data_IF_163666196145
#
_entry.id   IF_163666196145
#
_cell.length_a   1.000
_cell.length_b   1.000
_cell.length_c   1.000
_cell.angle_alpha   90.00
_cell.angle_beta   90.00
_cell.angle_gamma   90.00
#
_symmetry.space_group_name_H-M   'P 1'
#
loop_
_entity.id
_entity.type
_entity.pdbx_description
1 polymer ?
#
# COMPACT_ATOMS: atom_id res chain seq x y z
N UNK A 1 -1.64 13.40 4.92
CA UNK A 1 -1.11 12.59 4.26
C UNK A 1 0.67 11.95 4.45
N UNK A 2 0.53 10.97 4.39
CA UNK A 2 1.43 10.22 4.48
C UNK A 2 2.47 9.20 3.29
N UNK A 3 3.60 9.30 2.66
CA UNK A 3 3.87 8.82 1.81
C UNK A 3 5.34 7.79 2.36
N UNK A 4 5.25 6.56 1.88
CA UNK A 4 6.91 5.86 2.03
C UNK A 4 7.29 4.53 0.60
N UNK A 5 8.54 4.72 0.56
CA UNK A 5 8.92 3.52 -0.48
C UNK A 5 9.91 2.95 0.17
N UNK A 6 9.57 1.60 -0.56
CA UNK A 6 10.60 0.87 -0.04
C UNK A 6 10.25 0.19 -1.66
N UNK A 7 11.98 -0.65 -1.66
CA UNK A 7 12.63 -1.74 -2.47
C UNK A 7 12.89 -2.79 -2.09
N UNK A 8 12.58 -4.16 -3.10
CA UNK A 8 12.99 -5.27 -3.06
C UNK A 8 13.12 -5.87 -4.02
N UNK A 9 13.33 -7.29 -4.25
CA UNK A 9 13.27 -8.01 -5.08
C UNK A 9 12.15 -8.96 -5.06
N UNK A 10 11.43 -9.69 -7.24
CA UNK A 10 11.01 -10.41 -6.82
C UNK A 10 9.73 -9.95 -8.08
N UNK A 11 8.84 -10.99 -8.05
CA UNK A 11 7.62 -11.06 -8.92
C UNK A 11 6.42 -9.67 -8.59
N UNK A 12 6.31 -8.84 -9.29
CA UNK A 12 5.41 -7.96 -9.09
C UNK A 12 3.90 -8.66 -8.83
N UNK A 13 3.60 -9.61 -9.44
CA UNK A 13 2.15 -9.91 -9.60
C UNK A 13 1.91 -10.72 -8.32
N UNK A 14 3.34 -11.40 -7.60
CA UNK A 14 2.99 -12.40 -6.43
C UNK A 14 2.85 -11.33 -5.27
N UNK A 15 4.30 -9.97 -5.33
CA UNK A 15 4.15 -8.97 -4.23
C UNK A 15 2.99 -8.30 -4.61
N UNK A 16 2.19 -7.91 -5.85
CA UNK A 16 0.44 -7.50 -5.62
C UNK A 16 -0.34 -8.35 -4.50
N UNK A 17 -0.83 -9.66 -5.27
CA UNK A 17 -1.02 -10.84 -4.31
C UNK A 17 -1.41 -10.95 -3.26
N UNK A 18 0.02 -10.89 -2.68
CA UNK A 18 0.11 -11.09 -0.84
C UNK A 18 -0.28 -9.82 -0.46
N UNK A 19 -0.27 -8.63 -0.91
CA UNK A 19 -0.28 -6.89 -0.55
C UNK A 19 -1.90 -6.79 -0.12
N UNK A 20 -2.28 -7.57 -1.11
CA UNK A 20 -3.84 -7.32 -2.04
C UNK A 20 -4.80 -8.67 -0.97
N UNK A 21 -4.37 -10.03 -0.99
CA UNK A 21 -4.65 -10.77 0.45
C UNK A 21 -4.65 -10.06 1.70
N UNK A 22 -3.83 -9.54 2.40
CA UNK A 22 -3.10 -9.09 3.34
C UNK A 22 -3.82 -8.17 3.92
N UNK A 23 -4.11 -6.92 2.64
CA UNK A 23 -4.88 -5.85 3.39
C UNK A 23 -6.50 -5.82 2.80
N UNK A 24 -6.96 -6.73 2.56
CA UNK A 24 -8.52 -7.24 2.26
C UNK A 24 -8.56 -7.75 3.26
N UNK A 25 -8.33 -8.70 3.74
CA UNK A 25 -8.13 -9.79 4.59
C UNK A 25 -8.33 -9.01 6.41
N UNK A 26 -7.69 -8.22 6.68
CA UNK A 26 -7.87 -7.35 7.96
C UNK A 26 -8.61 -6.52 8.23
N UNK A 27 -9.64 -5.70 7.59
CA UNK A 27 -10.39 -4.76 7.11
C UNK A 27 -11.64 -4.84 7.00
N UNK A 28 -12.63 -5.06 8.05
CA UNK A 28 -14.00 -5.21 7.60
C UNK A 28 -14.84 -4.61 6.93
N UNK A 29 -14.22 -3.11 6.38
CA UNK A 29 -14.83 -2.39 5.80
C UNK A 29 -13.73 -1.42 4.57
N UNK A 30 -12.92 -2.06 4.74
CA UNK A 30 -11.86 -1.50 3.45
C UNK A 30 -12.35 -2.58 1.95
N UNK A 31 -12.45 -1.41 1.22
CA UNK A 31 -12.95 -2.01 -0.16
C UNK A 31 -11.99 -1.70 -1.66
N UNK A 32 -11.78 -2.28 -2.65
CA UNK A 32 -11.06 -2.19 -3.67
C UNK A 32 -11.83 -1.12 -4.50
N UNK A 33 -10.94 0.12 -4.04
CA UNK A 33 -11.54 1.52 -5.11
C UNK A 33 -11.38 1.63 -6.28
N UNK A 34 -9.89 0.92 -6.72
CA UNK A 34 -9.54 0.98 -8.09
C UNK A 34 -8.43 -0.27 -8.42
N UNK A 35 -8.09 -0.44 -9.81
CA UNK A 35 -6.77 -1.19 -10.34
C UNK A 35 -6.22 -0.41 -10.90
N UNK A 36 -5.66 -0.05 -11.71
CA UNK A 36 -4.97 -0.08 -13.11
C UNK A 36 -2.95 -1.03 -12.99
N UNK A 37 -3.11 -1.43 -14.56
CA UNK A 37 -1.58 -2.45 -14.27
C UNK A 37 -1.12 -1.84 -16.34
N UNK A 38 0.08 -1.59 -16.11
CA UNK A 38 0.47 -1.71 -17.37
C UNK A 38 1.65 -2.10 -17.85
N UNK A 39 2.75 -2.68 -18.71
CA UNK A 39 3.57 -2.61 -18.82
C UNK A 39 4.11 -1.58 -20.15
N UNK A 40 5.13 -1.04 -19.76
CA UNK A 40 6.18 0.12 -20.39
C UNK A 40 7.33 -0.39 -20.79
N UNK A 41 7.69 -0.44 -21.78
CA UNK A 41 9.02 -1.25 -22.34
C UNK A 41 9.28 -2.75 -21.24
N UNK A 42 10.62 -2.69 -20.37
CA UNK A 42 10.79 -3.81 -19.53
C UNK A 42 10.40 -3.37 -18.41
N UNK A 43 9.55 -2.31 -18.11
CA UNK A 43 8.98 -2.37 -16.81
C UNK A 43 7.37 -2.97 -16.45
N UNK A 44 7.19 -3.05 -15.29
CA UNK A 44 5.54 -3.31 -15.19
C UNK A 44 5.29 -2.29 -13.75
N UNK A 45 3.74 -2.18 -14.58
CA UNK A 45 3.58 -1.21 -13.36
C UNK A 45 2.14 -1.95 -13.23
N UNK A 46 1.81 -1.33 -11.61
CA UNK A 46 0.31 -1.54 -10.92
C UNK A 46 0.19 -0.68 -9.83
N UNK A 47 -0.99 0.10 -10.36
CA UNK A 47 -1.45 0.90 -9.27
C UNK A 47 -2.92 0.53 -8.69
N UNK A 48 -2.82 0.17 -6.85
CA UNK A 48 -3.86 -0.18 -6.16
C UNK A 48 -3.83 0.74 -5.34
N UNK A 49 -5.98 1.25 -5.52
CA UNK A 49 -6.39 2.19 -4.36
C UNK A 49 -7.60 1.31 -3.78
N UNK A 50 -6.91 1.90 -1.90
CA UNK A 50 -7.95 1.10 -0.99
C UNK A 50 -8.86 1.73 -0.30
N UNK A 51 -10.19 1.91 -0.22
CA UNK A 51 -11.12 3.31 0.45
C UNK A 51 -11.13 2.10 1.81
N UNK A 52 -11.06 2.99 3.24
CA UNK A 52 -11.79 2.28 4.44
C UNK A 52 -12.72 3.13 4.66
N UNK A 53 -13.76 2.84 4.83
CA UNK A 53 -14.93 3.67 5.83
C UNK A 53 -14.69 3.64 7.01
N UNK A 54 -15.21 4.98 7.67
CA UNK A 54 -14.84 5.01 9.20
C UNK A 54 -16.39 4.82 9.57
N UNK A 55 -17.29 4.03 9.83
CA UNK A 55 -18.68 4.48 10.72
C UNK A 55 -18.72 5.50 12.00
N UNK A 56 -17.66 5.23 13.35
CA UNK A 56 -17.64 6.17 14.22
C UNK A 56 -17.79 7.73 13.87
N UNK A 57 -17.29 8.02 12.84
CA UNK A 57 -16.69 9.72 12.82
C UNK A 57 -17.32 9.95 11.42
N UNK A 58 -18.10 9.01 10.36
CA UNK A 58 -18.43 9.16 9.34
C UNK A 58 -16.89 9.89 8.60
N UNK A 59 -15.82 9.30 8.64
CA UNK A 59 -14.58 9.44 7.55
C UNK A 59 -14.07 8.87 6.40
N UNK A 60 -13.80 8.59 6.14
CA UNK A 60 -12.79 7.49 5.20
C UNK A 60 -11.20 8.09 4.69
N UNK A 61 -10.32 7.03 4.98
CA UNK A 61 -9.46 6.68 4.58
C UNK A 61 -8.97 6.30 3.26
N UNK A 62 -7.85 6.52 2.33
CA UNK A 62 -7.51 5.80 1.22
C UNK A 62 -6.12 5.41 1.59
N UNK A 63 -5.35 3.97 0.68
CA UNK A 63 -4.13 3.80 0.78
C UNK A 63 -3.99 3.38 -0.56
N UNK A 64 -3.03 3.78 -0.90
CA UNK A 64 -2.62 3.91 -2.49
C UNK A 64 -1.13 3.35 -2.74
N UNK A 65 -1.13 2.19 -3.34
CA UNK A 65 0.08 1.59 -3.52
C UNK A 65 0.32 1.07 -4.87
N UNK A 66 1.74 1.96 -5.43
CA UNK A 66 2.34 1.89 -6.56
C UNK A 66 3.11 0.97 -6.65
N UNK A 67 3.18 0.19 -7.51
CA UNK A 67 4.14 -0.98 -7.75
C UNK A 67 5.07 -0.62 -8.92
N UNK A 68 5.94 -0.62 -9.14
CA UNK A 68 6.49 -0.36 -10.56
C UNK A 68 7.86 -1.30 -10.43
N UNK A 69 8.01 -2.77 -11.29
CA UNK A 69 9.09 -3.73 -11.68
C UNK A 69 10.14 -3.38 -12.61
N UNK A 70 11.12 -3.73 -12.73
CA UNK A 70 12.32 -3.74 -13.53
C UNK A 70 13.21 -4.53 -13.16
N UNK A 71 13.60 -5.52 -14.00
CA UNK A 71 15.16 -6.46 -14.10
C UNK A 71 14.98 -6.92 -12.28
N UNK A 72 13.75 -7.61 -12.07
CA UNK A 72 13.79 -8.39 -10.80
C UNK A 72 13.66 -7.35 -9.56
N UNK A 73 13.96 -6.13 -9.43
CA UNK A 73 13.58 -5.01 -8.47
C UNK A 73 12.07 -4.41 -8.66
N UNK A 74 11.55 -4.84 -7.57
CA UNK A 74 10.15 -4.07 -7.16
C UNK A 74 10.28 -2.89 -6.16
N UNK A 75 10.00 -2.00 -6.85
CA UNK A 75 9.53 -0.09 -5.73
C UNK A 75 7.82 -0.57 -5.54
N UNK A 76 7.40 -0.55 -4.50
CA UNK A 76 6.47 -0.22 -3.44
C UNK A 76 6.36 1.20 -3.61
N UNK A 77 6.01 2.15 -3.79
CA UNK A 77 5.45 3.28 -3.06
C UNK A 77 3.75 3.44 -2.72
N UNK A 78 3.82 3.44 -1.32
CA UNK A 78 2.60 3.73 -0.52
C UNK A 78 2.14 5.27 -0.41
N UNK A 79 1.25 5.70 -0.37
CA UNK A 79 0.87 7.03 0.10
C UNK A 79 -1.27 6.88 0.63
N UNK A 80 -0.77 7.19 1.99
CA UNK A 80 -2.53 7.40 2.41
C UNK A 80 -2.90 8.90 2.32
N UNK A 81 -4.59 8.70 2.67
CA UNK A 81 -5.23 9.78 3.11
C UNK A 81 -6.41 9.43 4.24
N UNK A 82 -6.79 10.35 5.09
CA UNK A 82 -7.74 10.37 5.47
C UNK A 82 -8.26 10.25 7.21
N UNK A 83 -6.95 10.57 7.76
CA UNK A 83 -6.89 10.26 9.62
C UNK A 83 -6.29 11.67 9.93
N UNK A 84 -6.71 11.95 10.80
CA UNK A 84 -6.69 13.45 11.43
C UNK A 84 -4.87 13.09 12.42
N UNK A 85 -4.26 14.52 12.68
CA UNK A 85 -2.81 14.96 13.21
C UNK A 85 -2.00 13.63 14.09
N UNK A 86 -0.97 14.00 14.28
CA UNK A 86 0.02 14.26 13.88
C UNK A 86 1.69 14.11 13.91
N UNK A 87 2.46 14.24 13.13
CA UNK A 87 3.68 13.94 13.24
C UNK A 87 4.54 13.93 14.57
N UNK A 88 5.72 12.84 15.27
CA UNK A 88 6.93 13.08 15.49
C UNK A 88 7.09 11.19 14.53
N UNK A 89 8.11 11.03 13.36
CA UNK A 89 8.35 9.50 12.47
C UNK A 89 7.86 8.92 11.89
N UNK A 90 6.81 9.38 11.36
CA UNK A 90 6.30 8.47 10.43
C UNK A 90 5.20 7.98 10.87
N UNK A 91 4.06 8.63 11.83
CA UNK A 91 2.64 8.22 12.82
C UNK A 91 1.40 8.14 11.78
N UNK A 92 1.67 6.76 11.39
CA UNK A 92 0.24 6.48 10.80
C UNK A 92 -0.57 6.22 11.77
N UNK A 93 -1.75 7.90 11.76
CA UNK A 93 -3.09 7.48 13.04
C UNK A 93 -3.89 6.54 13.17
N UNK A 94 -4.58 6.73 13.42
CA UNK A 94 -5.96 5.30 13.58
C UNK A 94 -5.84 4.85 12.39
N UNK A 95 -5.24 4.80 11.52
CA UNK A 95 -4.80 4.42 9.92
C UNK A 95 -3.19 3.61 10.18
N UNK A 96 -3.24 3.40 11.50
CA UNK A 96 -1.79 2.43 11.67
C UNK A 96 -1.88 0.95 11.37
N UNK A 97 -3.03 0.71 11.08
CA UNK A 97 -3.57 -0.73 11.19
C UNK A 97 -3.72 -0.86 9.79
N UNK A 98 -4.39 -0.50 8.22
CA UNK A 98 -4.45 -0.60 7.14
C UNK A 98 -3.14 -0.54 6.44
N UNK A 99 -2.24 0.63 6.65
CA UNK A 99 -0.92 0.91 6.06
C UNK A 99 0.01 0.14 6.70
N UNK A 100 -0.08 0.00 8.20
CA UNK A 100 1.20 -0.63 8.81
C UNK A 100 1.04 -2.47 8.09
N UNK A 101 -0.09 -3.10 7.73
CA UNK A 101 -0.30 -4.05 7.27
C UNK A 101 0.63 -4.11 5.95
N UNK A 102 0.10 -3.40 5.11
CA UNK A 102 1.16 -3.23 4.00
C UNK A 102 2.21 -3.13 3.93
N UNK A 103 2.94 -2.21 4.94
CA UNK A 103 4.59 -1.81 5.27
C UNK A 103 4.74 -3.59 5.86
N UNK A 104 4.17 -3.77 7.19
CA UNK A 104 4.51 -5.02 7.66
C UNK A 104 4.78 -6.34 6.43
N UNK A 105 4.01 -6.67 5.67
CA UNK A 105 4.12 -7.54 4.61
C UNK A 105 4.85 -7.34 3.41
N UNK A 106 5.43 -5.97 3.00
CA UNK A 106 6.66 -5.30 2.33
C UNK A 106 7.82 -6.43 2.98
N UNK A 107 7.75 -5.75 4.63
CA UNK A 107 9.22 -6.14 5.33
C UNK A 107 8.90 -7.84 5.30
N UNK A 108 8.05 -8.55 5.04
CA UNK A 108 8.00 -9.68 5.50
C UNK A 108 8.67 -10.55 4.02
N UNK A 109 8.52 -9.51 3.15
CA UNK A 109 8.93 -10.02 1.44
C UNK A 109 10.26 -9.65 1.56
N UNK A 110 10.89 -9.21 2.18
CA UNK A 110 12.07 -8.95 2.26
C UNK A 110 12.66 -7.41 1.75
N UNK A 111 11.43 -6.51 1.54
CA UNK A 111 11.31 -4.64 1.51
C UNK A 111 12.06 -4.29 2.18
N UNK A 112 12.50 -2.83 1.85
CA UNK A 112 13.35 -2.22 2.65
C UNK A 112 13.05 -0.97 2.57
N UNK A 113 12.49 0.01 3.34
CA UNK A 113 12.69 1.64 3.16
C UNK A 113 13.86 1.89 2.25
N UNK A 114 13.73 2.91 1.68
CA UNK A 114 14.70 3.96 0.39
C UNK A 114 14.62 5.33 0.65
#
# INVERSE_FOLDING_TARGET
MAELTMRGTGNIDQVFGYLDQAVLGHASSCEPAGTYGCAIDDARVILRVYQKYYFRNNSQASLSILLVARNNVVEAKLVSSGGGAGLIGISWGAEKEFTGIAVRTLQQLGFAEV
#
